data_IF_758244143270
#
_entry.id   IF_758244143270
#
_cell.length_a   1.000
_cell.length_b   1.000
_cell.length_c   1.000
_cell.angle_alpha   90.00
_cell.angle_beta   90.00
_cell.angle_gamma   90.00
#
_symmetry.space_group_name_H-M   'P 1'
#
loop_
_entity.id
_entity.type
_entity.pdbx_description
1 polymer ?
#
# COMPACT_ATOMS: atom_id res chain seq x y z
N UNK A 1 -0.56 33.72 -33.83
CA UNK A 1 -0.31 33.65 -32.54
C UNK A 1 -0.37 34.66 -31.37
N UNK A 2 -1.18 34.92 -30.57
CA UNK A 2 -2.31 33.77 -30.11
C UNK A 2 -2.69 34.05 -28.74
N UNK A 3 -3.49 35.64 -28.81
CA UNK A 3 -3.60 36.32 -27.43
C UNK A 3 -4.40 37.44 -27.59
N UNK A 4 -5.72 38.06 -26.71
CA UNK A 4 -5.87 39.40 -26.93
C UNK A 4 -4.92 40.62 -26.17
N UNK A 5 -4.77 41.66 -26.44
CA UNK A 5 -4.25 42.61 -26.12
C UNK A 5 -4.57 43.78 -25.86
N UNK A 6 -5.31 44.23 -24.80
CA UNK A 6 -6.29 44.71 -24.37
C UNK A 6 -5.33 46.46 -23.77
N UNK A 7 -5.43 47.69 -25.32
CA UNK A 7 -3.92 48.64 -24.48
C UNK A 7 -4.76 49.67 -23.84
N UNK A 8 -6.00 49.57 -23.49
CA UNK A 8 -6.54 50.42 -22.95
C UNK A 8 -6.78 50.17 -20.77
N UNK A 9 -6.65 48.65 -20.87
CA UNK A 9 -6.44 48.05 -19.22
C UNK A 9 -4.74 47.61 -19.58
N UNK A 10 -4.36 47.64 -20.00
CA UNK A 10 -2.66 46.79 -19.93
C UNK A 10 -2.71 45.45 -19.81
N UNK A 11 -3.92 44.90 -19.80
CA UNK A 11 -4.16 43.50 -19.95
C UNK A 11 -4.30 42.59 -21.15
N UNK A 12 -3.55 41.41 -20.62
CA UNK A 12 -3.47 40.61 -21.86
C UNK A 12 -4.11 39.36 -21.22
N UNK A 13 -4.43 38.44 -22.48
CA UNK A 13 -4.40 36.77 -22.47
C UNK A 13 -4.09 36.24 -23.14
N UNK A 14 -3.57 35.15 -22.84
CA UNK A 14 -2.53 34.21 -24.04
C UNK A 14 -2.95 32.98 -23.82
N UNK A 15 -3.80 32.54 -25.18
CA UNK A 15 -3.87 30.86 -25.05
C UNK A 15 -3.10 29.67 -25.13
N UNK A 16 -3.19 28.53 -23.85
CA UNK A 16 -2.31 28.27 -24.26
C UNK A 16 -3.14 26.44 -24.84
N UNK A 17 -2.42 26.33 -25.90
CA UNK A 17 -2.95 25.35 -26.43
C UNK A 17 -2.94 23.63 -25.84
N UNK A 18 -4.22 22.68 -25.59
CA UNK A 18 -3.55 21.81 -25.23
C UNK A 18 -2.17 21.11 -25.67
N UNK A 19 -2.06 20.90 -26.33
CA UNK A 19 -0.93 20.21 -26.86
C UNK A 19 0.62 20.32 -26.15
N UNK A 20 0.54 21.63 -26.13
CA UNK A 20 1.67 21.75 -25.12
C UNK A 20 1.47 22.13 -23.54
N UNK A 21 0.62 22.08 -22.84
CA UNK A 21 0.38 22.32 -21.68
C UNK A 21 1.56 21.19 -20.70
N UNK A 22 1.73 19.82 -21.46
CA UNK A 22 2.44 19.28 -20.39
C UNK A 22 4.07 19.74 -20.26
N UNK A 23 3.97 20.26 -21.52
CA UNK A 23 5.62 21.03 -21.94
C UNK A 23 5.72 21.70 -20.91
N UNK A 24 4.76 22.98 -20.84
CA UNK A 24 4.76 23.54 -19.48
C UNK A 24 4.93 23.69 -18.78
N UNK A 25 3.81 23.26 -17.95
CA UNK A 25 3.97 22.13 -16.44
C UNK A 25 5.30 21.71 -16.26
N UNK A 26 6.02 21.08 -16.97
CA UNK A 26 7.63 20.33 -16.83
C UNK A 26 8.64 21.27 -17.38
N UNK A 27 8.54 21.94 -17.81
CA UNK A 27 9.59 23.03 -18.24
C UNK A 27 10.03 23.59 -17.20
N UNK A 28 11.63 23.83 -17.06
CA UNK A 28 11.92 24.63 -15.77
C UNK A 28 12.13 25.58 -15.68
N UNK A 29 12.05 26.31 -17.06
CA UNK A 29 11.65 28.03 -17.77
C UNK A 29 10.14 28.04 -18.53
N UNK A 30 9.61 28.98 -18.35
CA UNK A 30 8.29 29.38 -19.75
C UNK A 30 8.79 30.92 -19.41
N UNK A 31 8.56 31.73 -20.63
CA UNK A 31 9.11 33.58 -20.65
C UNK A 31 7.96 33.09 -21.75
N UNK A 32 7.66 34.89 -21.67
CA UNK A 32 6.94 35.40 -22.33
C UNK A 32 7.77 36.48 -23.64
N UNK A 33 8.21 36.26 -24.18
CA UNK A 33 8.62 37.88 -25.35
C UNK A 33 7.92 38.18 -25.92
N UNK A 34 7.32 39.50 -25.48
CA UNK A 34 6.68 40.77 -26.57
C UNK A 34 7.35 41.35 -27.41
N UNK A 35 6.84 41.42 -28.68
CA UNK A 35 7.29 42.06 -29.97
C UNK A 35 6.06 43.31 -30.15
N UNK A 36 6.97 44.48 -30.96
CA UNK A 36 6.43 45.78 -31.67
C UNK A 36 6.62 45.00 -33.19
N UNK A 37 5.53 45.33 -33.93
CA UNK A 37 5.64 44.71 -35.23
C UNK A 37 5.12 45.84 -35.96
N UNK A 38 5.79 46.58 -37.00
CA UNK A 38 5.68 47.51 -37.92
C UNK A 38 6.09 47.58 -39.41
N UNK A 39 5.41 48.08 -40.43
CA UNK A 39 5.44 47.80 -42.07
C UNK A 39 6.60 48.85 -42.93
N UNK A 40 7.23 49.07 -42.87
CA UNK A 40 8.21 49.99 -43.80
C UNK A 40 8.79 49.34 -44.78
N UNK A 41 8.08 49.78 -46.07
CA UNK A 41 8.35 50.15 -47.30
C UNK A 41 8.03 48.50 -47.70
N UNK A 42 6.58 48.09 -47.00
CA UNK A 42 6.21 47.13 -47.12
C UNK A 42 6.75 45.64 -46.84
N UNK A 43 7.85 46.02 -46.21
CA UNK A 43 9.00 44.89 -45.33
C UNK A 43 7.94 44.36 -43.93
N UNK A 44 7.91 43.69 -43.61
CA UNK A 44 7.44 43.76 -41.71
C UNK A 44 8.71 43.48 -40.57
N UNK A 45 8.81 44.19 -40.08
CA UNK A 45 9.75 44.18 -39.34
C UNK A 45 9.45 44.37 -37.65
N UNK A 46 9.97 43.45 -36.74
CA UNK A 46 9.56 42.75 -35.39
C UNK A 46 10.98 43.35 -34.28
N UNK A 47 10.38 43.70 -33.53
CA UNK A 47 11.84 44.54 -32.32
C UNK A 47 11.46 43.63 -30.89
N UNK A 48 12.06 43.54 -30.69
CA UNK A 48 12.09 42.37 -29.68
C UNK A 48 11.77 43.48 -28.48
N UNK A 49 10.81 42.99 -27.92
CA UNK A 49 10.69 44.41 -26.70
C UNK A 49 11.39 43.77 -25.24
N UNK A 50 10.36 43.40 -24.05
CA UNK A 50 10.24 42.78 -23.07
C UNK A 50 10.24 41.19 -22.96
N UNK A 51 10.96 40.86 -22.09
CA UNK A 51 11.23 39.20 -21.90
C UNK A 51 10.90 39.13 -20.66
N UNK A 52 9.80 38.12 -20.38
CA UNK A 52 9.30 38.15 -18.84
C UNK A 52 9.21 37.12 -17.98
N UNK A 53 9.75 36.31 -17.47
CA UNK A 53 9.59 34.87 -17.02
C UNK A 53 7.85 34.71 -16.50
N UNK A 54 7.73 33.75 -16.85
CA UNK A 54 6.22 32.91 -16.21
C UNK A 54 6.40 32.46 -15.53
N UNK A 55 5.83 32.52 -13.70
CA UNK A 55 6.05 31.67 -12.70
C UNK A 55 4.82 30.04 -13.07
N UNK A 56 5.38 28.64 -13.22
CA UNK A 56 4.37 28.07 -13.17
C UNK A 56 4.23 27.38 -11.94
N UNK A 57 2.92 27.76 -11.67
CA UNK A 57 2.45 27.03 -9.87
C UNK A 57 2.03 25.59 -10.23
N UNK A 58 3.78 24.48 -9.40
CA UNK A 58 2.98 23.39 -9.54
C UNK A 58 2.11 22.81 -8.44
N UNK A 59 1.03 22.22 -8.81
CA UNK A 59 0.47 20.94 -7.86
C UNK A 59 1.54 20.67 -6.63
N UNK A 60 0.91 21.14 -5.52
CA UNK A 60 2.01 20.29 -3.99
C UNK A 60 1.08 19.59 -3.42
N UNK A 61 1.22 18.97 -2.95
CA UNK A 61 0.81 18.17 -1.36
C UNK A 61 1.45 17.01 -0.49
N UNK A 62 0.94 16.44 0.29
CA UNK A 62 1.62 15.31 0.86
C UNK A 62 0.18 14.40 1.28
N UNK A 63 0.54 12.96 1.85
CA UNK A 63 -0.32 12.24 2.00
C UNK A 63 0.52 11.81 3.58
N UNK A 64 -0.44 11.44 4.98
CA UNK A 64 -0.53 10.75 5.82
C UNK A 64 -1.27 9.68 6.37
N UNK A 65 -1.15 8.80 5.53
CA UNK A 65 -1.77 7.56 6.38
C UNK A 65 -2.21 7.21 7.53
N UNK A 66 -3.05 6.93 8.53
CA UNK A 66 -2.97 6.10 9.48
C UNK A 66 -2.14 4.91 9.84
N UNK A 67 -3.03 4.08 10.89
CA UNK A 67 -2.24 2.79 10.63
C UNK A 67 -3.71 1.78 10.23
N UNK A 68 -3.11 1.04 9.13
CA UNK A 68 -4.20 0.52 8.74
C UNK A 68 -4.37 -1.42 9.13
N UNK A 69 -5.40 -1.54 9.49
CA UNK A 69 -5.55 -3.01 10.33
C UNK A 69 -6.64 -3.88 8.91
N UNK A 70 -5.60 -4.39 8.85
CA UNK A 70 -6.23 -5.71 7.67
C UNK A 70 -7.08 -6.27 7.81
N UNK A 71 -8.04 -6.08 8.42
CA UNK A 71 -9.60 -6.49 8.79
C UNK A 71 -10.52 -5.45 8.40
N UNK A 72 -9.76 -4.35 8.49
CA UNK A 72 -10.53 -3.08 8.10
C UNK A 72 -10.54 -3.05 6.48
N UNK A 73 -11.61 -2.39 5.65
CA UNK A 73 -12.17 -2.11 4.01
C UNK A 73 -11.40 -0.52 3.49
N UNK A 74 -10.73 0.15 4.71
CA UNK A 74 -9.92 0.98 4.34
C UNK A 74 -9.33 1.80 4.89
N UNK A 75 -8.39 2.23 4.19
CA UNK A 75 -7.14 2.87 4.72
C UNK A 75 -7.86 4.40 4.99
N UNK A 76 -7.58 5.34 6.18
CA UNK A 76 -7.85 5.97 6.41
C UNK A 76 -6.74 7.52 6.97
N UNK A 77 -7.26 8.93 6.42
CA UNK A 77 -5.59 9.39 6.94
C UNK A 77 -5.60 10.91 6.49
N UNK A 78 -4.87 11.66 6.51
CA UNK A 78 -5.05 13.14 6.22
C UNK A 78 -4.10 13.54 5.05
N UNK A 79 -4.20 14.52 4.24
CA UNK A 79 -3.36 15.15 2.90
C UNK A 79 -3.60 16.60 2.80
N UNK A 80 -2.34 17.53 2.23
CA UNK A 80 -2.50 18.60 2.21
C UNK A 80 -2.29 18.97 0.59
N UNK A 81 -2.42 20.28 0.63
CA UNK A 81 -2.77 20.41 -1.37
C UNK A 81 -3.53 20.06 -1.95
N UNK A 82 -3.45 19.61 -3.19
CA UNK A 82 -3.95 19.45 -4.15
C UNK A 82 -4.29 17.87 -4.40
N UNK A 83 -3.93 17.10 -3.38
CA UNK A 83 -4.16 16.04 -3.51
C UNK A 83 -5.13 15.59 -4.01
N UNK A 84 -6.08 14.52 -4.93
CA UNK A 84 -7.27 14.08 -4.79
C UNK A 84 -7.25 12.85 -5.18
N UNK A 85 -6.27 12.29 -5.51
CA UNK A 85 -6.29 10.75 -6.16
C UNK A 85 -4.76 10.03 -5.55
N UNK A 86 -4.98 8.58 -5.42
CA UNK A 86 -4.08 7.79 -4.70
C UNK A 86 -4.03 5.96 -5.30
N UNK A 87 -2.55 5.64 -5.19
CA UNK A 87 -2.40 4.42 -6.15
C UNK A 87 -1.93 3.88 -5.03
N UNK A 88 -2.25 2.45 -4.60
CA UNK A 88 -2.19 1.60 -3.73
C UNK A 88 -0.66 0.87 -4.33
N UNK A 89 0.33 0.93 -3.43
CA UNK A 89 1.48 -0.10 -3.83
C UNK A 89 1.71 -1.12 -3.21
N UNK A 90 1.92 -2.28 -2.88
CA UNK A 90 2.33 -3.24 -2.22
C UNK A 90 3.52 -4.01 -2.57
N UNK A 91 4.37 -4.59 -1.87
CA UNK A 91 5.97 -4.87 -2.04
C UNK A 91 6.62 -4.13 -3.98
N UNK A 92 6.26 -3.32 -3.89
CA UNK A 92 6.44 -2.52 -5.10
C UNK A 92 5.77 -2.09 -6.00
N UNK A 93 4.85 -3.31 -5.97
CA UNK A 93 3.60 -3.41 -7.30
C UNK A 93 2.75 -2.49 -7.06
N UNK A 94 2.07 -1.58 -7.88
CA UNK A 94 0.64 -1.14 -7.75
C UNK A 94 -0.19 -2.31 -7.99
N UNK A 95 -1.28 -1.99 -7.16
CA UNK A 95 -2.20 -3.05 -6.77
C UNK A 95 -4.18 -2.54 -6.68
N UNK A 96 -3.85 -1.29 -6.76
CA UNK A 96 -4.97 -0.64 -7.36
C UNK A 96 -5.05 1.25 -7.37
N UNK A 97 -5.85 1.87 -7.56
CA UNK A 97 -6.12 3.67 -7.71
C UNK A 97 -7.26 3.72 -7.43
N UNK A 98 -7.57 5.56 -6.65
CA UNK A 98 -8.61 5.33 -6.31
C UNK A 98 -7.97 6.55 -4.90
N UNK A 99 -9.30 5.93 -4.14
CA UNK A 99 -9.32 7.09 -2.98
C UNK A 99 -10.54 8.49 -2.85
N UNK A 100 -10.75 8.94 -2.19
CA UNK A 100 -11.79 9.64 -1.74
C UNK A 100 -10.91 11.07 -0.63
N UNK A 101 -11.04 11.98 -1.00
CA UNK A 101 -10.22 13.39 -0.55
C UNK A 101 -11.20 14.22 -0.32
N UNK A 102 -11.27 14.30 1.23
CA UNK A 102 -12.55 15.70 1.61
C UNK A 102 -11.06 17.07 2.12
N UNK A 103 -11.65 17.76 0.92
CA UNK A 103 -10.89 18.99 0.93
C UNK A 103 -11.37 20.07 2.05
N UNK A 104 -12.52 19.81 2.93
CA UNK A 104 -12.85 20.37 3.84
C UNK A 104 -12.69 20.15 4.89
N UNK A 105 -12.12 18.91 5.72
CA UNK A 105 -11.33 18.51 6.89
C UNK A 105 -9.64 17.82 6.54
N UNK A 106 -9.66 17.90 5.32
CA UNK A 106 -8.31 17.16 4.99
C UNK A 106 -7.97 15.85 5.47
N UNK A 107 -8.97 14.98 4.89
CA UNK A 107 -9.01 13.74 5.32
C UNK A 107 -9.11 12.82 4.40
N UNK A 108 -8.81 11.55 4.04
CA UNK A 108 -9.29 10.54 2.93
C UNK A 108 -9.68 9.42 3.62
N UNK A 109 -10.44 8.48 2.54
CA UNK A 109 -10.55 7.06 2.74
C UNK A 109 -10.14 6.49 1.81
N UNK A 110 -9.45 5.22 2.00
CA UNK A 110 -8.80 4.57 0.31
C UNK A 110 -9.04 3.10 0.95
N UNK A 111 -10.76 2.68 -0.46
CA UNK A 111 -11.02 1.50 -0.49
C UNK A 111 -9.54 0.36 -0.61
N UNK A 112 -9.68 -0.79 0.20
CA UNK A 112 -9.14 -1.85 0.18
C UNK A 112 -10.20 -3.29 -0.16
N UNK A 113 -10.16 -4.05 -1.30
CA UNK A 113 -10.59 -5.04 -1.34
C UNK A 113 -10.07 -6.17 -0.33
N UNK A 114 -11.09 -7.11 -0.29
CA UNK A 114 -11.09 -8.27 0.49
C UNK A 114 -9.48 -9.07 -0.11
N UNK A 115 -9.13 -9.47 -1.37
CA UNK A 115 -7.89 -9.81 -1.89
C UNK A 115 -6.70 -9.38 -1.69
N UNK A 116 -6.78 -7.71 -1.49
CA UNK A 116 -5.99 -7.16 -1.83
C UNK A 116 -5.49 -7.03 -0.07
N UNK A 117 -6.06 -7.21 0.58
CA UNK A 117 -5.99 -7.09 2.39
C UNK A 117 -5.44 -8.48 2.32
N UNK A 118 -5.75 -9.72 2.28
CA UNK A 118 -4.85 -11.20 1.98
C UNK A 118 -3.61 -10.72 1.80
N UNK A 119 -3.43 -10.00 0.36
CA UNK A 119 -1.87 -9.48 -0.03
C UNK A 119 -1.07 -8.60 0.76
N UNK A 120 -2.07 -7.79 1.00
CA UNK A 120 -1.15 -6.81 2.58
C UNK A 120 -0.56 -7.35 3.85
N UNK A 121 -1.60 -8.53 4.27
CA UNK A 121 -0.94 -8.83 5.36
C UNK A 121 0.29 -10.08 5.43
N UNK A 122 0.13 -10.15 4.22
CA UNK A 122 2.04 -11.01 3.99
C UNK A 122 2.63 -10.29 3.35
N UNK A 123 2.59 -8.82 3.22
CA UNK A 123 3.46 -7.97 2.72
C UNK A 123 5.07 -7.42 3.34
N UNK A 124 5.94 -7.28 3.14
CA UNK A 124 6.66 -6.41 3.39
C UNK A 124 6.85 -5.03 3.39
N UNK A 125 6.02 -4.64 2.29
CA UNK A 125 5.79 -3.12 2.16
C UNK A 125 4.54 -2.67 1.59
N UNK A 126 3.77 -1.62 2.32
CA UNK A 126 2.42 -0.95 1.78
C UNK A 126 2.78 0.64 1.66
N UNK A 127 2.81 1.32 0.46
CA UNK A 127 2.55 2.44 0.25
C UNK A 127 1.61 3.32 -0.37
N UNK A 128 1.47 4.63 0.46
CA UNK A 128 0.21 5.21 -0.62
C UNK A 128 0.77 6.17 -1.21
N UNK A 129 0.87 6.43 -2.67
CA UNK A 129 1.04 7.27 -4.00
C UNK A 129 0.26 8.44 -4.05
N UNK A 130 0.21 9.55 -4.04
CA UNK A 130 -1.03 10.39 -3.79
C UNK A 130 -0.19 11.37 -4.81
N UNK A 131 -1.55 11.90 -5.74
CA UNK A 131 -1.14 11.81 -7.13
C UNK A 131 -2.24 13.70 -6.95
N UNK A 132 -1.66 14.32 -8.00
CA UNK A 132 -2.74 15.51 -8.50
C UNK A 132 -3.92 15.11 -9.84
N UNK A 133 -4.58 14.34 -9.87
CA UNK A 133 -5.26 13.83 -11.46
C UNK A 133 -5.90 15.00 -11.78
N UNK A 134 -5.97 15.62 -12.59
CA UNK A 134 -6.21 16.19 -13.69
C UNK A 134 -7.18 15.64 -15.05
N UNK A 135 -8.23 16.35 -14.98
CA UNK A 135 -9.43 15.78 -16.48
C UNK A 135 -9.01 16.75 -17.40
N UNK A 136 -7.65 16.55 -19.00
CA UNK A 136 -8.11 17.24 -19.89
C UNK A 136 -8.24 16.78 -20.82
N UNK A 137 -9.29 17.12 -21.97
CA UNK A 137 -9.98 16.46 -22.89
C UNK A 137 -10.72 15.10 -22.63
N UNK A 138 -10.62 14.55 -21.46
CA UNK A 138 -11.47 13.01 -21.23
C UNK A 138 -10.19 12.73 -21.08
N UNK A 139 -9.00 12.81 -20.75
CA UNK A 139 -7.63 11.84 -20.82
C UNK A 139 -7.27 12.81 -19.26
N UNK A 140 -7.29 11.30 -17.84
CA UNK A 140 -6.56 11.79 -16.47
C UNK A 140 -5.02 11.86 -16.77
N UNK A 141 -4.24 13.35 -16.48
CA UNK A 141 -3.18 13.63 -16.19
C UNK A 141 -2.62 13.33 -15.08
N UNK A 142 -2.17 12.27 -14.21
CA UNK A 142 -1.51 12.49 -12.86
C UNK A 142 -0.27 13.06 -12.26
N UNK A 143 -0.32 13.56 -11.48
CA UNK A 143 1.29 14.63 -11.22
C UNK A 143 1.15 13.76 -9.93
N UNK A 144 2.44 12.94 -9.76
CA UNK A 144 2.83 12.55 -8.09
C UNK A 144 3.44 13.47 -7.67
N UNK A 145 2.63 13.45 -6.04
CA UNK A 145 3.15 14.69 -5.26
C UNK A 145 4.04 13.74 -4.14
N UNK A 146 3.20 12.63 -3.50
CA UNK A 146 4.11 11.92 -2.53
C UNK A 146 3.70 10.82 -2.28
N UNK A 147 4.57 10.33 -1.42
CA UNK A 147 4.64 8.58 -1.32
C UNK A 147 4.60 8.50 0.30
N UNK A 148 3.78 7.60 0.89
CA UNK A 148 4.01 7.74 2.72
C UNK A 148 3.65 6.37 2.61
N UNK A 149 4.70 5.41 3.11
CA UNK A 149 4.73 4.19 3.72
C UNK A 149 3.05 3.94 4.67
N UNK A 150 2.41 2.81 4.57
CA UNK A 150 0.82 2.68 5.49
C UNK A 150 1.53 2.17 6.58
N UNK A 151 1.62 1.99 8.19
CA UNK A 151 1.54 1.27 9.02
C UNK A 151 0.78 0.03 9.05
N UNK A 152 1.32 -1.12 8.83
CA UNK A 152 -0.13 -1.52 8.97
C UNK A 152 -0.13 -2.71 10.50
N UNK A 153 -1.61 -2.44 11.03
CA UNK A 153 -1.46 -3.10 12.20
C UNK A 153 -2.02 -4.83 11.86
N UNK A 154 -1.13 -5.63 12.08
CA UNK A 154 -1.17 -7.18 11.50
C UNK A 154 -1.84 -7.61 13.05
N UNK A 155 -2.86 -7.41 13.22
CA UNK A 155 -3.33 -8.36 14.56
C UNK A 155 -3.54 -9.48 14.16
N UNK A 156 -2.68 -10.31 14.44
CA UNK A 156 -2.61 -12.23 14.59
C UNK A 156 -3.29 -12.35 15.74
N UNK A 157 -4.55 -12.98 15.43
CA UNK A 157 -5.51 -13.48 16.31
C UNK A 157 -5.83 -15.10 16.05
N UNK A 158 -5.53 -15.71 17.66
CA UNK A 158 -5.88 -17.36 17.33
C UNK A 158 -5.83 -17.66 18.56
N UNK A 159 -6.39 -18.92 18.64
CA UNK A 159 -6.19 -20.17 19.93
C UNK A 159 -6.16 -21.49 19.25
N UNK A 160 -5.60 -22.38 19.83
CA UNK A 160 -5.14 -24.04 19.80
C UNK A 160 -5.20 -24.54 20.88
N UNK A 161 -6.09 -25.96 20.65
CA UNK A 161 -5.95 -26.66 21.77
C UNK A 161 -5.89 -27.91 21.43
N UNK A 162 -5.09 -28.75 21.63
CA UNK A 162 -4.42 -29.70 21.60
C UNK A 162 -5.18 -30.81 22.00
N UNK A 163 -5.92 -32.03 21.35
CA UNK A 163 -6.23 -33.44 22.33
C UNK A 163 -5.24 -33.82 23.19
N UNK A 164 -5.87 -34.70 23.76
CA UNK A 164 -4.53 -35.46 24.69
C UNK A 164 -4.02 -36.52 23.92
N UNK A 165 -2.67 -36.62 23.74
CA UNK A 165 -1.91 -37.53 23.47
C UNK A 165 -1.77 -38.64 23.57
N UNK A 166 -1.61 -39.53 23.22
CA UNK A 166 -1.50 -41.24 23.73
C UNK A 166 -0.07 -41.57 23.61
N UNK A 167 0.15 -42.10 24.58
CA UNK A 167 1.47 -42.82 24.30
C UNK A 167 2.07 -43.48 22.76
N UNK A 168 2.71 -43.75 22.56
CA UNK A 168 2.81 -44.41 21.35
C UNK A 168 2.02 -44.18 20.25
N UNK A 169 1.12 -43.42 20.02
CA UNK A 169 0.63 -42.59 19.01
C UNK A 169 1.44 -41.68 18.21
N UNK A 170 1.22 -42.13 16.75
CA UNK A 170 2.17 -41.37 15.64
C UNK A 170 1.57 -40.19 15.57
N UNK A 171 0.08 -39.60 15.88
CA UNK A 171 -0.41 -38.31 15.46
C UNK A 171 -0.43 -37.49 16.57
N UNK A 172 -0.63 -36.40 16.74
CA UNK A 172 -1.12 -35.20 17.64
C UNK A 172 -2.27 -34.79 16.90
N UNK A 173 -3.70 -34.68 17.19
CA UNK A 173 -4.03 -33.74 16.85
C UNK A 173 -5.02 -33.13 17.95
N UNK A 174 -6.02 -31.34 17.05
CA UNK A 174 -6.43 -30.81 18.11
C UNK A 174 -7.26 -29.75 16.98
N UNK A 175 -7.53 -28.36 17.57
CA UNK A 175 -8.29 -27.69 17.09
C UNK A 175 -7.56 -26.43 17.25
N UNK A 176 -7.97 -25.45 15.99
CA UNK A 176 -7.69 -24.23 15.94
C UNK A 176 -8.48 -23.33 15.85
N UNK A 177 -8.39 -21.87 15.87
CA UNK A 177 -9.55 -20.89 15.50
C UNK A 177 -8.60 -19.88 15.24
N UNK A 178 -8.71 -18.74 14.34
CA UNK A 178 -8.21 -17.69 13.46
C UNK A 178 -7.18 -18.14 12.14
N UNK A 179 -7.65 -17.44 10.97
CA UNK A 179 -7.22 -17.20 9.75
C UNK A 179 -6.25 -17.41 9.53
N UNK A 180 -5.07 -16.52 10.40
CA UNK A 180 -3.78 -16.37 9.75
C UNK A 180 -2.94 -17.59 10.24
N UNK A 181 -3.53 -18.86 11.27
CA UNK A 181 -2.90 -19.81 11.37
C UNK A 181 -2.89 -21.02 10.16
N UNK A 182 -1.08 -20.94 9.36
CA UNK A 182 -1.39 -21.70 8.13
C UNK A 182 -0.49 -22.67 8.34
N UNK A 183 0.35 -22.63 9.47
CA UNK A 183 1.26 -23.49 10.54
C UNK A 183 2.10 -23.59 11.73
N UNK A 184 3.07 -24.56 11.94
CA UNK A 184 2.81 -24.72 13.65
C UNK A 184 4.18 -25.53 14.23
N UNK A 185 4.69 -25.00 15.15
CA UNK A 185 5.55 -25.64 15.58
C UNK A 185 5.44 -26.86 16.82
N UNK A 186 5.54 -28.65 16.95
CA UNK A 186 5.65 -29.44 17.94
C UNK A 186 6.90 -29.26 18.98
N UNK A 187 7.18 -28.58 20.08
CA UNK A 187 8.09 -29.06 20.96
C UNK A 187 8.21 -30.39 21.94
N UNK A 188 8.59 -30.91 22.02
CA UNK A 188 8.88 -32.37 22.60
C UNK A 188 10.13 -32.33 23.97
N UNK A 189 10.49 -32.10 24.68
CA UNK A 189 11.95 -32.16 25.30
C UNK A 189 12.59 -31.53 24.55
N UNK A 190 12.65 -30.29 23.73
CA UNK A 190 13.71 -29.67 23.44
C UNK A 190 13.45 -30.08 21.93
N UNK A 191 13.07 -31.24 21.07
CA UNK A 191 12.78 -31.77 19.94
C UNK A 191 12.28 -30.99 19.15
N UNK A 192 12.63 -30.16 18.07
CA UNK A 192 11.14 -29.49 17.40
C UNK A 192 11.14 -30.37 16.25
N UNK A 193 9.84 -29.92 15.70
CA UNK A 193 9.12 -30.78 14.61
C UNK A 193 8.23 -29.44 14.15
N UNK A 194 8.22 -29.57 12.65
CA UNK A 194 7.61 -28.67 11.93
C UNK A 194 5.96 -29.19 11.61
N UNK A 195 4.89 -28.54 11.99
CA UNK A 195 3.81 -28.78 11.47
C UNK A 195 3.25 -28.09 10.28
N UNK A 196 2.67 -28.76 9.37
CA UNK A 196 2.03 -27.97 7.91
C UNK A 196 -0.03 -28.57 8.07
N UNK A 197 0.29 -29.21 9.01
CA UNK A 197 -1.49 -30.06 8.65
C UNK A 197 -2.68 -29.26 9.42
N UNK A 198 -2.38 -27.92 9.17
CA UNK A 198 -3.58 -27.17 9.52
C UNK A 198 -4.63 -27.11 8.43
N UNK A 199 -5.95 -27.54 9.10
CA UNK A 199 -6.79 -27.11 7.92
C UNK A 199 -8.18 -27.23 8.48
N UNK A 200 -9.11 -26.81 7.93
CA UNK A 200 -10.75 -26.91 8.58
C UNK A 200 -10.83 -26.49 9.72
N UNK A 201 -9.61 -25.82 10.73
CA UNK A 201 -10.49 -25.26 12.33
C UNK A 201 -9.18 -26.46 12.80
N UNK A 202 -8.64 -27.49 12.20
CA UNK A 202 -8.17 -28.66 12.85
C UNK A 202 -6.93 -28.99 12.41
N UNK A 203 -6.04 -29.48 13.46
CA UNK A 203 -4.19 -29.86 13.38
C UNK A 203 -3.95 -31.06 12.98
N UNK A 204 -3.02 -31.61 12.62
CA UNK A 204 -2.47 -32.78 12.40
C UNK A 204 -0.98 -32.66 12.73
N UNK A 205 -0.30 -33.22 13.86
CA UNK A 205 1.09 -33.00 13.81
C UNK A 205 1.58 -35.01 13.86
N UNK A 206 2.21 -35.07 12.53
CA UNK A 206 3.01 -36.44 13.18
C UNK A 206 4.56 -36.55 13.27
N UNK A 207 4.37 -37.69 14.35
CA UNK A 207 5.92 -38.36 14.60
C UNK A 207 5.75 -39.95 13.81
N UNK A 208 7.21 -39.30 13.11
CA UNK A 208 7.96 -41.17 12.97
C UNK A 208 7.55 -41.85 14.30
N UNK A 209 8.61 -43.73 13.77
CA UNK A 209 8.17 -44.15 14.82
C UNK A 209 9.21 -44.33 15.92
N UNK A 210 10.25 -43.58 15.83
CA UNK A 210 11.84 -43.08 16.55
C UNK A 210 11.15 -42.16 18.08
N UNK A 211 10.97 -41.09 16.91
CA UNK A 211 9.93 -39.94 17.37
C UNK A 211 8.44 -40.29 18.57
N UNK A 212 7.75 -40.98 18.37
CA UNK A 212 6.70 -41.76 19.22
C UNK A 212 7.38 -42.65 20.28
N UNK A 213 8.45 -42.70 19.70
CA UNK A 213 8.90 -44.28 21.10
C UNK A 213 10.00 -43.33 22.05
N UNK A 214 10.30 -41.90 21.89
CA UNK A 214 11.04 -41.31 22.75
C UNK A 214 10.30 -40.52 23.82
N UNK A 215 8.98 -40.60 23.26
CA UNK A 215 7.90 -39.45 24.19
C UNK A 215 7.74 -40.55 25.43
N UNK A 216 7.95 -40.19 26.85
CA UNK A 216 7.43 -40.75 28.00
C UNK A 216 6.62 -39.89 28.94
N UNK A 217 5.22 -40.64 29.40
CA UNK A 217 4.47 -39.78 30.53
C UNK A 217 5.00 -38.41 31.00
N UNK A 218 6.49 -38.52 31.35
CA UNK A 218 7.26 -37.30 32.06
C UNK A 218 7.53 -36.08 31.09
N UNK A 219 7.51 -36.22 29.52
CA UNK A 219 7.50 -35.30 28.81
C UNK A 219 6.99 -34.52 28.58
N UNK A 220 7.55 -32.77 27.95
CA UNK A 220 6.78 -31.81 28.01
C UNK A 220 6.88 -31.67 26.76
N UNK A 221 5.58 -31.45 26.12
CA UNK A 221 4.89 -31.33 25.00
C UNK A 221 3.67 -29.78 24.46
N UNK A 222 4.79 -29.23 23.43
CA UNK A 222 3.88 -28.07 23.54
C UNK A 222 3.42 -27.64 21.95
N UNK A 223 2.59 -27.51 21.20
CA UNK A 223 2.19 -27.02 20.16
C UNK A 223 2.37 -25.21 19.76
N UNK A 224 2.65 -24.96 19.08
CA UNK A 224 2.83 -23.28 18.74
C UNK A 224 1.89 -23.02 17.35
N UNK A 225 1.19 -22.71 17.32
CA UNK A 225 0.43 -22.47 15.97
C UNK A 225 0.83 -20.89 15.54
N UNK A 226 1.25 -20.98 14.62
CA UNK A 226 2.29 -19.95 13.82
C UNK A 226 1.33 -19.54 12.40
N UNK A 227 1.49 -17.95 12.12
CA UNK A 227 1.38 -17.93 10.69
C UNK A 227 2.91 -17.70 10.05
N UNK A 228 2.77 -18.41 8.96
CA UNK A 228 4.33 -18.60 8.33
C UNK A 228 3.73 -17.92 6.80
N UNK A 229 4.44 -16.72 6.46
CA UNK A 229 5.11 -15.73 5.84
C UNK A 229 5.65 -16.33 4.25
N UNK A 230 5.27 -15.72 2.99
CA UNK A 230 6.04 -16.16 1.99
C UNK A 230 7.60 -16.48 2.22
N UNK A 231 8.34 -15.47 2.57
CA UNK A 231 9.54 -15.23 2.69
C UNK A 231 9.74 -16.46 4.08
N UNK A 232 9.10 -17.59 4.65
CA UNK A 232 9.64 -18.76 5.44
C UNK A 232 9.20 -18.11 6.71
N UNK A 233 9.85 -16.73 6.89
CA UNK A 233 9.52 -16.03 8.82
C UNK A 233 8.20 -16.86 8.82
N UNK A 234 8.16 -16.68 10.49
CA UNK A 234 7.16 -17.23 11.10
C UNK A 234 6.26 -16.22 12.54
N UNK A 235 5.12 -16.11 12.63
CA UNK A 235 4.73 -15.41 13.74
C UNK A 235 3.85 -16.27 14.65
N UNK A 236 4.40 -16.01 15.60
CA UNK A 236 3.56 -17.36 16.40
C UNK A 236 2.34 -16.21 17.23
N UNK A 237 0.96 -17.30 17.26
CA UNK A 237 -0.42 -16.31 17.04
C UNK A 237 -0.46 -16.68 18.83
N UNK A 238 -0.43 -18.42 18.99
CA UNK A 238 -0.93 -19.23 20.17
C UNK A 238 -0.26 -20.12 20.40
N UNK A 239 -0.11 -21.09 21.77
CA UNK A 239 0.55 -22.03 22.03
C UNK A 239 -0.01 -22.93 23.29
N UNK A 240 -0.28 -24.09 23.21
CA UNK A 240 -0.71 -25.11 24.27
C UNK A 240 0.01 -26.09 24.74
N UNK A 241 -0.02 -26.61 26.07
CA UNK A 241 0.26 -27.90 26.17
C UNK A 241 -0.42 -29.10 25.83
N UNK A 242 0.63 -30.26 24.90
CA UNK A 242 -0.75 -31.32 25.28
C UNK A 242 -0.48 -32.12 25.87
N UNK A 243 -1.46 -32.57 26.83
CA UNK A 243 -1.49 -33.53 28.20
C UNK A 243 -1.11 -34.93 27.79
N UNK A 244 -0.19 -35.53 28.42
CA UNK A 244 0.24 -37.29 27.77
C UNK A 244 -0.93 -37.89 28.45
N UNK A 245 -1.32 -38.78 27.46
CA UNK A 245 -1.51 -39.91 28.40
C UNK A 245 -1.71 -41.33 28.28
N UNK A 246 -1.86 -42.54 28.99
CA UNK A 246 -1.32 -44.03 29.05
C UNK A 246 -2.69 -44.58 27.82
#
# INVERSE_FOLDING_TARGET
WGGTFNKETGRFEFFVHPQFREQIRTAAKVELQTYHRETVDGQTIEHKLVLQPVEIVKATGSIQPAAFKVTESEITGTFTGNVNFANLIVDGRSVSWGGTFNTTDQTFTYFVKEDTRNLIRDAETVELVAYHREMINGLPIDNELDRSVVTIDKEFIGTITPNPYKLGDRTITGTYTGEDINFGRLEIDGMILWVSGFADGTFTAYLNQEQANSVTKDSQMTIYALHRFADLSTREIAQATVSITE
#
